data_IF_140392385596
#
_entry.id   IF_140392385596
#
_cell.length_a   1.000
_cell.length_b   1.000
_cell.length_c   1.000
_cell.angle_alpha   90.00
_cell.angle_beta   90.00
_cell.angle_gamma   90.00
#
_symmetry.space_group_name_H-M   'P 1'
#
loop_
_entity.id
_entity.type
_entity.pdbx_description
1 polymer ?
#
# COMPACT_ATOMS: atom_id res chain seq x y z
N UNK A 1 -44.64 1.18 -41.70
CA UNK A 1 -44.79 1.05 -39.95
C UNK A 1 -43.68 0.46 -39.92
N UNK A 2 -42.85 1.37 -39.06
CA UNK A 2 -41.42 0.46 -38.61
C UNK A 2 -41.65 -0.68 -37.24
N UNK A 3 -40.56 -1.56 -38.20
CA UNK A 3 -40.53 -3.02 -37.18
C UNK A 3 -39.85 -2.42 -35.84
N UNK A 4 -40.23 -2.75 -34.43
CA UNK A 4 -39.49 -2.71 -33.08
C UNK A 4 -39.05 -3.56 -33.25
N UNK A 5 -37.23 -3.51 -33.40
CA UNK A 5 -36.38 -4.11 -33.05
C UNK A 5 -36.00 -4.63 -31.49
N UNK A 6 -36.85 -5.98 -31.13
CA UNK A 6 -36.62 -6.27 -30.15
C UNK A 6 -35.15 -6.81 -29.73
N UNK A 7 -34.65 -6.01 -28.14
CA UNK A 7 -33.57 -6.43 -27.67
C UNK A 7 -33.37 -7.69 -26.93
N UNK A 8 -32.30 -8.58 -27.94
CA UNK A 8 -32.43 -9.90 -27.02
C UNK A 8 -32.04 -9.77 -25.36
N UNK A 9 -32.29 -9.75 -24.67
CA UNK A 9 -32.49 -9.69 -23.03
C UNK A 9 -31.42 -10.86 -22.99
N UNK A 10 -29.89 -10.37 -22.51
CA UNK A 10 -28.88 -11.12 -22.15
C UNK A 10 -29.58 -11.81 -20.97
N UNK A 11 -29.56 -13.26 -21.23
CA UNK A 11 -29.80 -14.36 -20.33
C UNK A 11 -28.68 -14.15 -19.33
N UNK A 12 -28.74 -13.79 -18.00
CA UNK A 12 -27.71 -14.28 -16.77
C UNK A 12 -28.05 -15.27 -16.75
N UNK A 13 -27.32 -16.58 -16.94
CA UNK A 13 -26.82 -17.74 -16.71
C UNK A 13 -25.94 -17.47 -15.28
N UNK A 14 -26.70 -18.18 -14.52
CA UNK A 14 -25.63 -18.83 -13.23
C UNK A 14 -23.99 -18.90 -13.35
N UNK A 15 -23.65 -19.26 -14.36
CA UNK A 15 -22.13 -19.85 -15.17
C UNK A 15 -21.34 -18.42 -15.54
N UNK A 16 -22.08 -16.93 -15.08
CA UNK A 16 -21.21 -15.54 -15.41
C UNK A 16 -21.61 -14.89 -14.50
N UNK A 17 -21.66 -15.36 -13.10
CA UNK A 17 -21.23 -14.98 -12.06
C UNK A 17 -20.02 -15.24 -11.70
N UNK A 18 -18.95 -14.36 -11.85
CA UNK A 18 -17.46 -14.27 -11.58
C UNK A 18 -17.37 -15.43 -10.15
N UNK A 19 -17.18 -16.39 -9.94
CA UNK A 19 -16.61 -16.72 -8.81
C UNK A 19 -16.12 -15.74 -7.94
N UNK A 20 -16.94 -15.21 -6.91
CA UNK A 20 -16.20 -14.55 -5.91
C UNK A 20 -15.18 -15.10 -4.87
N UNK A 21 -14.24 -14.89 -5.33
CA UNK A 21 -12.89 -14.96 -4.99
C UNK A 21 -12.87 -14.77 -3.46
N UNK A 22 -12.76 -16.14 -2.39
CA UNK A 22 -12.79 -16.06 -0.99
C UNK A 22 -10.99 -15.60 -0.53
N UNK A 23 -11.12 -14.62 -0.03
CA UNK A 23 -9.81 -13.94 1.10
C UNK A 23 -9.31 -15.17 1.51
N UNK A 24 -7.93 -15.43 1.95
CA UNK A 24 -7.42 -16.78 2.32
C UNK A 24 -7.56 -16.06 3.60
N UNK A 25 -8.25 -16.76 4.71
CA UNK A 25 -8.68 -16.98 6.20
C UNK A 25 -6.86 -15.74 6.66
N UNK A 26 -5.94 -16.25 6.40
CA UNK A 26 -4.62 -15.15 6.90
C UNK A 26 -4.81 -13.65 6.83
N UNK A 27 -5.78 -13.73 5.65
CA UNK A 27 -5.43 -12.09 5.33
C UNK A 27 -7.01 -11.65 5.31
N UNK A 28 -8.03 -12.13 5.91
CA UNK A 28 -9.50 -12.41 6.10
C UNK A 28 -9.07 -11.46 7.42
N UNK A 29 -10.77 -9.94 7.27
CA UNK A 29 -11.15 -9.32 8.61
C UNK A 29 -12.34 -10.04 9.13
N UNK A 30 -12.66 -9.51 10.34
CA UNK A 30 -14.13 -9.87 10.67
C UNK A 30 -14.74 -8.49 10.81
N UNK A 31 -16.25 -8.43 9.54
CA UNK A 31 -16.68 -7.82 9.52
C UNK A 31 -17.38 -6.76 10.92
N UNK A 32 -17.32 -5.37 10.71
CA UNK A 32 -17.47 -4.41 11.39
C UNK A 32 -19.06 -3.80 11.26
N UNK A 33 -19.79 -3.03 12.08
CA UNK A 33 -20.46 -2.19 11.65
C UNK A 33 -19.87 -0.64 11.02
N UNK A 34 -19.00 -0.30 11.84
CA UNK A 34 -17.86 0.99 11.73
C UNK A 34 -17.16 0.25 10.89
N UNK A 35 -16.98 0.83 9.29
CA UNK A 35 -16.07 0.87 8.44
C UNK A 35 -15.75 2.09 7.53
N UNK A 36 -14.37 2.33 7.00
CA UNK A 36 -13.89 2.80 5.71
C UNK A 36 -13.79 2.38 4.44
N UNK A 37 -14.05 2.95 3.71
CA UNK A 37 -13.84 2.68 2.03
C UNK A 37 -12.40 3.56 1.94
N UNK A 38 -11.79 2.80 0.79
CA UNK A 38 -10.21 3.01 0.34
C UNK A 38 -10.68 2.79 -1.07
N UNK A 39 -10.99 3.61 -2.16
CA UNK A 39 -11.06 3.63 -3.36
C UNK A 39 -10.03 3.88 -4.21
N UNK A 40 -9.20 2.71 -4.68
CA UNK A 40 -7.97 2.33 -5.26
C UNK A 40 -7.76 2.26 -6.87
N UNK A 41 -7.54 3.84 -7.02
CA UNK A 41 -7.41 4.15 -8.63
C UNK A 41 -6.45 3.72 -9.47
N UNK A 42 -5.27 3.21 -8.88
CA UNK A 42 -3.94 2.70 -9.58
C UNK A 42 -3.23 2.27 -8.39
N UNK A 43 -2.57 0.63 -8.12
CA UNK A 43 -1.91 0.28 -7.99
C UNK A 43 -0.58 -0.40 -8.34
N UNK A 44 0.54 -0.12 -8.09
CA UNK A 44 1.86 -0.61 -8.81
C UNK A 44 2.94 -0.88 -8.11
N UNK A 45 3.53 -1.85 -8.31
CA UNK A 45 4.49 -2.59 -7.99
C UNK A 45 5.97 -2.64 -9.32
N UNK A 46 6.84 -1.80 -8.48
CA UNK A 46 8.07 -1.67 -9.57
C UNK A 46 7.21 -0.90 -11.34
N UNK A 47 6.35 -0.24 -10.89
CA UNK A 47 5.75 0.22 -12.11
C UNK A 47 5.07 -0.32 -12.65
N UNK A 48 5.04 -1.66 -12.40
CA UNK A 48 3.52 -2.47 -12.89
C UNK A 48 2.56 -2.21 -12.71
N UNK A 49 1.53 -2.21 -13.31
CA UNK A 49 0.03 -2.50 -12.85
C UNK A 49 -0.19 -3.83 -11.73
N UNK A 50 -0.62 -3.84 -10.92
CA UNK A 50 -1.33 -5.31 -10.08
C UNK A 50 -1.99 -6.33 -11.02
N UNK A 51 -2.04 -7.29 -10.86
CA UNK A 51 -3.15 -7.89 -11.38
C UNK A 51 -4.03 -8.51 -10.61
N UNK A 52 -4.92 -9.33 -11.24
CA UNK A 52 -6.61 -9.73 -10.54
C UNK A 52 -6.17 -10.87 -9.29
N UNK A 53 -5.29 -11.55 -9.06
CA UNK A 53 -4.62 -12.19 -8.33
C UNK A 53 -4.04 -11.56 -7.44
N UNK A 54 -3.74 -10.58 -7.54
CA UNK A 54 -3.22 -9.69 -6.12
C UNK A 54 -4.15 -8.92 -5.03
N UNK A 55 -3.99 -9.08 -3.87
CA UNK A 55 -5.08 -8.97 -2.89
C UNK A 55 -4.35 -7.88 -2.38
N UNK A 56 -4.91 -6.85 -1.92
CA UNK A 56 -4.55 -5.63 -1.69
C UNK A 56 -5.16 -6.12 0.59
N UNK A 57 -4.71 -5.49 1.00
CA UNK A 57 -4.61 -5.73 2.46
C UNK A 57 -4.03 -4.12 2.85
N UNK A 58 -5.48 -3.74 3.89
CA UNK A 58 -5.25 -2.86 5.08
C UNK A 58 -4.99 -3.08 6.48
N UNK A 59 -4.37 -2.16 7.11
CA UNK A 59 -3.72 -2.92 8.14
C UNK A 59 -3.94 -1.30 9.22
N UNK A 60 -4.21 -1.66 10.44
CA UNK A 60 -4.06 -0.53 11.62
C UNK A 60 -2.79 -1.52 12.03
N UNK A 61 -2.23 -0.56 12.53
CA UNK A 61 -0.96 -1.36 12.97
C UNK A 61 -0.67 -2.18 12.12
N UNK A 62 -0.09 -3.75 13.28
CA UNK A 62 0.01 -4.83 12.72
C UNK A 62 -1.41 -5.51 12.11
N UNK A 63 -2.89 -4.85 12.75
CA UNK A 63 -3.97 -5.84 12.53
C UNK A 63 -4.53 -5.55 11.41
N UNK A 64 -5.00 -6.43 10.86
CA UNK A 64 -5.61 -6.72 9.20
C UNK A 64 -7.18 -6.23 9.34
N UNK A 65 -7.19 -4.74 8.91
CA UNK A 65 -8.64 -4.43 9.08
C UNK A 65 -9.52 -4.13 8.07
N UNK A 66 -9.07 -4.71 6.94
CA UNK A 66 -9.78 -5.17 5.83
C UNK A 66 -9.24 -5.36 4.10
N UNK A 67 -9.43 -6.22 3.20
CA UNK A 67 -8.58 -6.73 2.25
C UNK A 67 -9.74 -6.81 1.10
N UNK A 68 -8.95 -6.87 0.00
CA UNK A 68 -9.62 -6.66 -1.49
C UNK A 68 -8.73 -7.50 -2.58
N UNK A 69 -9.12 -8.08 -3.11
CA UNK A 69 -8.46 -8.34 -4.77
C UNK A 69 -8.36 -7.37 -5.21
N UNK A 70 -7.81 -7.14 -6.03
CA UNK A 70 -7.60 -6.01 -7.17
C UNK A 70 -8.78 -6.53 -8.51
N UNK A 71 -9.11 -5.46 -8.69
CA UNK A 71 -10.52 -5.83 -9.34
C UNK A 71 -9.99 -4.25 -10.61
N UNK A 72 -9.03 -4.07 -11.35
CA UNK A 72 -8.47 -2.48 -11.69
C UNK A 72 -8.94 -1.12 -10.60
N UNK A 73 -8.96 -0.49 -11.12
CA UNK A 73 -9.51 1.02 -11.17
C UNK A 73 -10.80 0.95 -10.03
N UNK A 74 -10.58 1.72 -9.35
CA UNK A 74 -11.74 1.85 -7.97
C UNK A 74 -12.07 0.75 -7.20
N UNK A 75 -11.02 0.21 -7.50
CA UNK A 75 -10.90 -0.98 -6.25
C UNK A 75 -11.17 -0.62 -4.98
N UNK A 76 -12.57 -1.19 -4.20
CA UNK A 76 -12.69 -0.67 -3.27
C UNK A 76 -12.62 -1.42 -1.63
N UNK A 77 -11.39 -1.16 -1.11
CA UNK A 77 -10.39 -1.63 -0.14
C UNK A 77 -11.18 -1.33 1.20
N UNK A 78 -12.25 -2.29 1.68
CA UNK A 78 -12.60 -1.61 3.30
C UNK A 78 -11.34 -1.38 4.06
N UNK A 79 -11.88 -0.69 5.66
CA UNK A 79 -11.13 -0.98 6.89
C UNK A 79 -12.14 -0.99 7.73
N UNK A 80 -11.86 -1.88 8.53
CA UNK A 80 -12.75 -2.08 9.83
C UNK A 80 -12.45 -1.21 10.76
N UNK A 81 -13.70 -0.76 11.80
CA UNK A 81 -13.79 0.21 13.05
C UNK A 81 -14.00 -0.26 13.97
N UNK A 82 -13.27 -0.38 14.81
CA UNK A 82 -13.58 -0.59 16.54
C UNK A 82 -15.26 -0.61 16.69
N UNK A 83 -16.35 -1.47 16.55
CA UNK A 83 -17.25 -1.30 17.23
C UNK A 83 -17.66 -1.86 18.18
N UNK A 84 -17.32 -2.88 18.93
CA UNK A 84 -17.60 -3.20 20.16
C UNK A 84 -16.08 -4.10 20.66
N UNK A 85 -15.53 -5.49 20.06
CA UNK A 85 -14.67 -6.16 20.65
C UNK A 85 -13.96 -6.52 19.72
N UNK A 86 -13.69 -6.06 18.85
CA UNK A 86 -12.54 -6.29 18.35
C UNK A 86 -11.19 -5.31 18.30
N UNK A 87 -10.37 -6.02 19.27
CA UNK A 87 -8.97 -5.18 19.18
C UNK A 87 -8.40 -4.71 18.29
N UNK A 88 -7.17 -3.83 18.34
CA UNK A 88 -6.88 -3.20 17.35
C UNK A 88 -7.73 -2.87 15.98
N UNK A 89 -8.80 -2.65 15.74
CA UNK A 89 -9.99 -1.78 14.85
C UNK A 89 -9.67 -0.62 14.63
N UNK A 90 -9.69 0.22 13.39
CA UNK A 90 -9.50 1.49 13.13
C UNK A 90 -10.07 1.99 14.36
N UNK A 91 -9.73 3.28 15.03
CA UNK A 91 -10.25 4.35 15.19
C UNK A 91 -10.63 5.71 14.92
N UNK A 92 -11.18 6.73 15.08
CA UNK A 92 -11.04 8.13 14.44
C UNK A 92 -9.87 8.49 14.50
N UNK A 93 -9.11 8.83 13.36
CA UNK A 93 -7.90 9.82 13.50
C UNK A 93 -6.41 8.48 13.37
N UNK A 94 -6.63 6.93 13.24
CA UNK A 94 -5.89 5.92 12.78
C UNK A 94 -5.26 6.10 11.36
N UNK A 95 -3.95 6.06 11.20
CA UNK A 95 -3.82 6.19 9.95
C UNK A 95 -3.77 4.32 9.37
N UNK A 96 -4.64 3.82 8.74
CA UNK A 96 -4.47 2.78 8.13
C UNK A 96 -3.18 2.56 6.80
N UNK A 97 -2.71 1.72 6.54
CA UNK A 97 -1.69 1.41 6.16
C UNK A 97 -1.84 0.20 4.78
N UNK A 98 -1.12 0.01 3.50
CA UNK A 98 -1.60 -1.07 3.23
C UNK A 98 -0.64 -1.94 2.48
N UNK A 99 -0.94 -3.25 2.76
CA UNK A 99 0.08 -3.84 1.68
C UNK A 99 -0.68 -4.80 0.54
N UNK A 100 -0.10 -5.45 -0.24
CA UNK A 100 0.08 -6.11 -1.42
C UNK A 100 0.45 -7.21 -1.24
N UNK A 101 -0.44 -8.66 -1.26
CA UNK A 101 0.39 -9.83 -1.84
C UNK A 101 0.37 -9.86 -3.46
N UNK A 102 1.54 -9.70 -3.86
CA UNK A 102 2.15 -10.02 -5.06
C UNK A 102 1.74 -11.45 -5.16
N UNK A 103 0.82 -12.42 -6.04
CA UNK A 103 0.59 -13.73 -6.24
C UNK A 103 1.76 -14.35 -7.14
N UNK A 104 2.26 -13.30 -7.63
CA UNK A 104 3.00 -13.72 -8.66
C UNK A 104 4.60 -14.00 -8.04
N UNK A 105 4.94 -13.30 -7.35
CA UNK A 105 6.10 -13.90 -6.55
C UNK A 105 5.89 -14.35 -5.30
N UNK A 106 4.44 -14.86 -5.01
CA UNK A 106 4.21 -15.43 -3.21
C UNK A 106 5.14 -14.33 -2.37
N UNK A 107 5.00 -12.69 -2.42
CA UNK A 107 5.66 -12.23 -1.83
C UNK A 107 4.49 -10.80 -0.87
N UNK A 108 4.78 -10.91 0.15
CA UNK A 108 4.12 -9.29 0.85
C UNK A 108 4.73 -8.11 0.74
N UNK A 109 4.39 -6.99 0.35
CA UNK A 109 4.88 -6.10 -0.19
C UNK A 109 4.29 -4.64 0.15
N UNK A 110 4.92 -3.81 0.82
CA UNK A 110 4.49 -2.60 1.55
C UNK A 110 4.21 -1.30 0.49
N UNK A 111 3.03 -0.97 0.56
CA UNK A 111 2.43 0.03 -0.55
C UNK A 111 2.83 1.52 0.60
N UNK A 112 2.97 2.31 -0.56
CA UNK A 112 2.69 3.64 0.19
C UNK A 112 1.46 4.49 -1.03
N UNK A 113 0.41 4.96 0.01
CA UNK A 113 -0.42 5.37 -0.52
C UNK A 113 0.20 7.25 -0.55
N UNK A 114 -0.79 7.85 -1.92
CA UNK A 114 -0.51 8.77 -2.17
C UNK A 114 -1.63 10.22 -2.03
N UNK A 115 -2.47 9.58 -1.02
CA UNK A 115 -2.69 10.76 -0.32
C UNK A 115 -3.31 10.28 1.64
N UNK A 116 -3.77 11.10 2.19
CA UNK A 116 -4.09 10.90 3.66
C UNK A 116 -5.07 9.82 3.85
N UNK A 117 -4.78 8.52 4.86
CA UNK A 117 -5.35 7.88 4.69
C UNK A 117 -5.88 7.43 6.37
N UNK A 118 -6.32 8.60 6.83
CA UNK A 118 -6.46 8.97 7.92
C UNK A 118 -8.23 8.23 8.32
N UNK A 119 -8.27 7.49 9.11
CA UNK A 119 -9.81 6.76 9.44
C UNK A 119 -10.73 7.21 10.02
N UNK A 120 -12.32 7.41 9.37
CA UNK A 120 -12.77 8.11 9.90
C UNK A 120 -14.30 7.14 9.96
N UNK A 121 -15.29 6.57 10.70
CA UNK A 121 -16.11 5.86 9.77
C UNK A 121 -16.97 6.53 9.03
N UNK A 122 -17.63 5.70 8.47
CA UNK A 122 -18.26 6.03 7.15
C UNK A 122 -17.31 6.55 5.96
N UNK A 123 -15.91 7.00 6.16
CA UNK A 123 -15.05 7.31 5.48
C UNK A 123 -15.14 7.32 3.95
N UNK A 124 -14.94 8.24 2.93
CA UNK A 124 -14.42 7.74 1.45
C UNK A 124 -13.47 8.13 1.00
N UNK A 125 -12.37 7.56 1.08
CA UNK A 125 -11.22 7.98 0.48
C UNK A 125 -10.46 7.37 -1.21
N UNK A 126 -10.11 8.07 -1.81
CA UNK A 126 -9.68 7.76 -3.25
C UNK A 126 -8.10 8.23 -3.50
N UNK A 127 -7.47 7.00 -3.38
CA UNK A 127 -5.98 6.91 -3.13
C UNK A 127 -4.84 6.01 -4.54
N UNK A 128 -4.29 6.27 -4.45
CA UNK A 128 -2.88 5.29 -5.37
C UNK A 128 -1.72 4.83 -4.78
N UNK A 129 -1.96 3.51 -5.42
CA UNK A 129 -0.69 2.94 -3.78
C UNK A 129 0.26 2.41 -4.65
N UNK A 130 1.64 2.75 -4.57
CA UNK A 130 2.53 2.34 -5.23
C UNK A 130 4.13 1.39 -3.72
N UNK A 131 4.47 0.39 -4.48
CA UNK A 131 5.26 -0.04 -3.62
C UNK A 131 6.58 1.05 -2.94
N UNK A 132 7.14 0.91 -2.48
CA UNK A 132 8.36 1.78 -1.38
C UNK A 132 9.61 1.13 -2.56
N UNK A 133 10.22 2.21 -3.70
CA UNK A 133 10.98 1.43 -4.26
C UNK A 133 12.43 2.23 -3.49
N UNK A 134 13.26 0.93 -3.13
CA UNK A 134 14.19 1.17 -2.74
C UNK A 134 15.29 1.49 -3.87
N UNK A 135 16.14 2.12 -3.46
CA UNK A 135 17.46 2.34 -4.51
C UNK A 135 17.90 1.06 -5.18
N UNK A 136 18.33 1.39 -6.03
CA UNK A 136 18.93 -0.25 -6.54
C UNK A 136 20.01 -0.39 -6.30
N UNK A 137 20.70 0.43 -5.57
CA UNK A 137 22.45 0.48 -5.08
C UNK A 137 22.53 1.05 -4.17
N UNK A 138 23.61 0.61 -3.27
CA UNK A 138 23.67 1.57 -2.18
C UNK A 138 24.44 2.73 -2.47
N UNK A 139 24.69 4.04 -2.33
CA UNK A 139 25.08 5.15 -2.46
C UNK A 139 25.21 5.91 -1.44
N UNK A 140 26.61 6.83 -1.48
CA UNK A 140 27.14 7.75 -0.94
C UNK A 140 27.34 8.97 -1.69
N UNK A 141 26.45 10.40 -1.24
CA UNK A 141 26.52 11.39 -1.56
C UNK A 141 27.20 12.32 -1.15
N UNK A 142 27.69 13.20 -2.10
CA UNK A 142 28.45 14.70 -2.06
C UNK A 142 28.45 14.88 -1.02
N UNK A 143 29.29 15.46 0.20
CA UNK A 143 28.97 16.75 1.42
C UNK A 143 28.67 17.82 0.47
N UNK A 144 27.44 18.77 1.12
CA UNK A 144 27.02 19.86 0.28
C UNK A 144 26.61 20.64 1.60
N UNK A 145 27.10 22.04 1.71
CA UNK A 145 28.20 23.03 0.95
C UNK A 145 29.48 22.17 1.55
N UNK A 146 30.59 22.54 0.46
CA UNK A 146 31.75 21.64 0.23
C UNK A 146 32.51 22.89 -0.04
N UNK A 147 33.26 24.04 0.40
CA UNK A 147 33.86 24.09 1.69
C UNK A 147 32.54 24.15 3.30
N UNK A 148 32.08 23.49 3.84
CA UNK A 148 31.33 24.00 4.36
C UNK A 148 31.46 25.06 6.02
N UNK A 149 30.00 25.68 6.28
CA UNK A 149 30.52 26.61 7.31
C UNK A 149 28.81 26.63 8.04
N UNK A 150 28.68 26.03 9.26
CA UNK A 150 29.81 25.02 10.37
C UNK A 150 29.13 23.63 9.79
N UNK A 151 28.20 23.49 8.73
CA UNK A 151 27.25 22.38 8.84
C UNK A 151 27.29 21.83 7.45
N UNK A 152 27.52 20.93 7.13
CA UNK A 152 27.73 19.83 5.89
C UNK A 152 26.22 19.20 5.82
N UNK A 153 26.18 18.48 4.60
CA UNK A 153 24.89 17.36 4.66
C UNK A 153 25.45 16.00 3.70
N UNK A 154 25.11 14.70 4.33
CA UNK A 154 26.05 13.88 3.12
C UNK A 154 25.02 12.80 3.16
N UNK A 155 24.03 12.95 1.76
CA UNK A 155 23.11 12.26 1.73
C UNK A 155 23.95 10.55 1.50
N UNK A 156 22.76 9.96 1.82
CA UNK A 156 22.92 8.48 1.15
C UNK A 156 22.25 7.40 0.73
N UNK A 157 22.12 6.66 0.44
CA UNK A 157 20.93 5.86 -0.25
C UNK A 157 21.06 4.38 0.17
N UNK A 158 20.32 3.38 0.49
CA UNK A 158 20.73 2.33 1.31
C UNK A 158 19.37 0.90 0.23
N UNK A 159 20.18 0.56 -0.44
CA UNK A 159 19.22 -0.59 -1.18
C UNK A 159 18.62 -1.58 -0.43
N UNK A 160 18.57 -1.88 0.78
CA UNK A 160 17.91 -2.47 1.85
C UNK A 160 18.28 -2.28 3.36
N UNK A 161 17.14 -2.94 3.96
CA UNK A 161 17.18 -2.30 5.82
C UNK A 161 18.54 -3.17 6.32
N UNK A 162 19.15 -2.03 6.39
CA UNK A 162 20.84 -2.47 7.22
C UNK A 162 21.10 -0.82 8.21
N UNK A 163 22.24 -1.49 9.03
CA UNK A 163 22.43 -0.91 10.22
C UNK A 163 23.44 0.03 9.62
N UNK A 164 23.61 0.89 9.58
CA UNK A 164 24.30 1.85 9.04
C UNK A 164 25.46 2.56 9.80
N UNK A 165 26.45 2.32 9.52
CA UNK A 165 27.41 3.17 10.58
C UNK A 165 28.67 4.15 9.21
N UNK A 166 29.17 5.63 10.10
CA UNK A 166 29.35 6.51 8.85
C UNK A 166 30.54 6.80 10.22
N UNK A 167 31.81 6.67 9.41
CA UNK A 167 33.27 7.21 10.08
C UNK A 167 33.66 8.29 9.00
N UNK A 168 34.34 9.55 9.66
CA UNK A 168 34.80 10.59 9.01
C UNK A 168 36.12 10.70 9.50
N UNK A 169 37.05 10.84 8.74
CA UNK A 169 38.48 10.76 9.01
C UNK A 169 39.09 12.25 8.08
N UNK A 170 40.08 12.47 8.92
CA UNK A 170 40.70 14.02 8.44
C UNK A 170 41.92 13.09 7.28
N UNK A 171 42.12 14.09 6.75
CA UNK A 171 43.71 13.94 5.44
C UNK A 171 44.73 13.31 5.97
N UNK A 172 44.69 13.37 7.24
CA UNK A 172 45.90 12.51 7.70
C UNK A 172 45.49 10.94 8.34
N UNK A 173 44.27 10.26 7.72
CA UNK A 173 43.84 9.39 8.24
C UNK A 173 43.42 9.42 9.73
N UNK A 174 43.54 10.41 10.53
CA UNK A 174 42.55 10.15 11.72
C UNK A 174 41.37 10.42 11.94
N UNK A 175 39.96 9.62 12.75
CA UNK A 175 38.63 9.66 12.69
C UNK A 175 38.12 11.05 13.37
N UNK A 176 37.29 11.80 13.31
CA UNK A 176 37.57 12.79 13.76
C UNK A 176 36.06 12.87 14.24
N UNK A 177 34.94 12.18 13.63
CA UNK A 177 33.28 11.93 13.89
C UNK A 177 33.19 10.59 13.67
N UNK A 178 31.84 9.58 14.13
CA UNK A 178 31.15 8.96 13.92
C UNK A 178 29.86 8.90 14.30
#
# INVERSE_FOLDING_TARGET
MPKLRTQEGTNLTRENIAAVRTVPATYASVQSTEQAFYFVNNATINGELLEEDDLIIAYNGDVIVGSRYWAGELTDVPAMGQAYSEEGYCQAGDVVTFKVYDSSADELIEMTADASTEWQDLGYYSISLKNRQLPATFALGQAYPNPFNPVTTIDFELADNADVSMVIYNVQGREVAT
#
